data_IF_808414224733
#
_entry.id   IF_808414224733
#
_cell.length_a   1.000
_cell.length_b   1.000
_cell.length_c   1.000
_cell.angle_alpha   90.00
_cell.angle_beta   90.00
_cell.angle_gamma   90.00
#
_symmetry.space_group_name_H-M   'P 1'
#
loop_
_entity.id
_entity.type
_entity.pdbx_description
1 polymer ?
#
# COMPACT_ATOMS: atom_id res chain seq x y z
N UNK A 1 -30.94 7.75 2.26
CA UNK A 1 -29.42 7.21 3.46
C UNK A 1 -29.30 6.40 1.72
N UNK A 2 -28.57 7.03 1.12
CA UNK A 2 -27.69 6.36 -0.05
C UNK A 2 -26.86 5.74 -0.12
N UNK A 3 -26.41 4.30 0.17
CA UNK A 3 -25.23 3.56 0.51
C UNK A 3 -24.55 4.14 -0.80
N UNK A 4 -22.82 3.95 0.13
CA UNK A 4 -21.49 4.45 -0.60
C UNK A 4 -21.90 3.21 -1.76
N UNK A 5 -21.55 3.41 -3.28
CA UNK A 5 -21.73 2.30 -3.88
C UNK A 5 -20.45 1.52 -3.88
N UNK A 6 -21.00 0.76 -3.67
CA UNK A 6 -19.99 -0.83 -3.67
C UNK A 6 -20.26 -0.55 -5.50
N UNK A 7 -19.48 0.11 -5.84
CA UNK A 7 -19.31 0.18 -7.16
C UNK A 7 -18.55 -0.63 -8.10
N UNK A 8 -19.08 -0.84 -9.13
CA UNK A 8 -18.26 -1.87 -10.10
C UNK A 8 -17.18 -1.25 -9.69
N UNK A 9 -15.78 -1.66 -9.09
CA UNK A 9 -14.40 -1.03 -9.24
C UNK A 9 -13.89 -0.71 -10.15
N UNK A 10 -14.39 0.24 -10.36
CA UNK A 10 -13.38 1.19 -11.80
C UNK A 10 -12.47 1.69 -10.55
N UNK A 11 -10.80 1.00 -10.90
CA UNK A 11 -9.83 1.51 -10.51
C UNK A 11 -9.24 2.51 -10.37
N UNK A 12 -10.43 3.76 -10.97
CA UNK A 12 -10.18 4.68 -11.44
C UNK A 12 -10.03 6.03 -10.40
N UNK A 13 -10.49 5.84 -9.34
CA UNK A 13 -10.36 7.11 -8.17
C UNK A 13 -10.17 7.22 -6.46
N UNK A 14 -8.77 7.62 -6.58
CA UNK A 14 -8.44 8.40 -5.15
C UNK A 14 -8.96 9.19 -4.91
N UNK A 15 -9.37 9.83 -4.47
CA UNK A 15 -10.29 10.75 -3.97
C UNK A 15 -11.18 10.60 -3.71
N UNK A 16 -11.82 11.75 -2.28
CA UNK A 16 -12.85 12.05 -1.87
C UNK A 16 -14.04 10.55 -1.88
N UNK A 17 -14.37 9.89 -0.59
CA UNK A 17 -15.40 8.93 -0.11
C UNK A 17 -16.77 9.45 -0.81
N UNK A 18 -17.70 8.95 -1.77
CA UNK A 18 -19.06 9.64 -2.29
C UNK A 18 -19.68 9.92 -1.37
N UNK A 19 -19.53 9.94 0.17
CA UNK A 19 -19.89 10.34 1.12
C UNK A 19 -19.41 11.74 1.57
N UNK A 20 -18.31 12.66 1.15
CA UNK A 20 -17.90 13.77 1.37
C UNK A 20 -16.48 13.34 2.12
N UNK A 21 -16.13 12.16 2.28
CA UNK A 21 -14.71 11.71 3.39
C UNK A 21 -13.68 12.41 2.62
N UNK A 22 -12.90 12.66 3.06
CA UNK A 22 -11.40 13.20 2.12
C UNK A 22 -10.44 12.95 3.08
N UNK A 23 -10.59 11.58 3.68
CA UNK A 23 -8.73 11.16 5.00
C UNK A 23 -9.80 9.83 4.82
N UNK A 24 -10.90 9.04 4.62
CA UNK A 24 -10.61 7.67 4.48
C UNK A 24 -11.65 6.87 3.35
N UNK A 25 -11.29 6.27 2.75
CA UNK A 25 -11.46 5.74 1.18
C UNK A 25 -11.38 4.38 0.91
N UNK A 26 -12.97 3.66 0.89
CA UNK A 26 -12.55 1.88 0.46
C UNK A 26 -12.00 2.27 -1.12
N UNK A 27 -11.25 0.67 -1.13
CA UNK A 27 -10.55 0.64 -2.63
C UNK A 27 -10.50 -0.94 -2.86
N UNK A 28 -10.92 -1.47 -3.46
CA UNK A 28 -10.47 -3.05 -3.98
C UNK A 28 -9.19 -2.90 -4.41
N UNK A 29 -8.03 -3.33 -3.20
CA UNK A 29 -6.60 -3.75 -3.42
C UNK A 29 -6.86 -5.48 -3.96
N UNK A 30 -5.36 -5.05 -5.21
CA UNK A 30 -5.10 -6.03 -5.98
C UNK A 30 -4.18 -7.13 -5.34
N UNK A 31 -3.51 -6.39 -4.41
CA UNK A 31 -2.58 -7.10 -3.58
C UNK A 31 -2.70 -7.48 -2.01
N UNK A 32 -4.17 -6.96 -1.76
CA UNK A 32 -4.35 -7.65 0.08
C UNK A 32 -5.54 -8.02 -0.88
N UNK A 33 -6.09 -8.63 -1.84
CA UNK A 33 -6.83 -9.78 -2.43
C UNK A 33 -8.43 -9.37 -2.05
N UNK A 34 -8.68 -7.87 -1.73
CA UNK A 34 -10.18 -7.57 -1.13
C UNK A 34 -10.18 -6.50 -1.07
N UNK A 35 -11.56 -5.74 0.00
CA UNK A 35 -11.19 -4.66 0.25
C UNK A 35 -10.55 -4.09 1.67
N UNK A 36 -9.40 -3.18 0.89
CA UNK A 36 -8.77 -2.12 1.71
C UNK A 36 -9.19 -0.63 2.08
N UNK A 37 -9.25 -0.47 3.43
CA UNK A 37 -9.56 1.29 3.87
C UNK A 37 -8.32 1.64 3.47
N UNK A 38 -8.20 2.75 2.54
CA UNK A 38 -7.29 3.85 2.70
C UNK A 38 -7.58 4.73 3.71
N UNK A 39 -6.44 5.30 4.34
CA UNK A 39 -6.32 6.49 5.05
C UNK A 39 -4.94 7.25 4.49
N UNK A 40 -6.14 8.81 3.95
CA UNK A 40 -4.61 9.98 3.37
C UNK A 40 -4.53 10.95 4.48
N UNK A 41 -3.52 11.09 5.16
CA UNK A 41 -2.85 12.43 5.64
C UNK A 41 -2.61 13.50 4.78
N UNK A 42 -3.09 13.33 3.57
CA UNK A 42 -2.99 14.65 2.67
C UNK A 42 -4.10 14.77 2.01
N UNK A 43 -5.20 15.33 2.85
CA UNK A 43 -6.93 15.42 2.07
C UNK A 43 -6.48 16.44 0.85
N UNK A 44 -5.68 17.51 1.35
CA UNK A 44 -6.03 18.91 0.50
C UNK A 44 -4.84 19.18 -0.19
N UNK A 45 -3.82 18.28 -0.38
CA UNK A 45 -2.27 18.61 -0.52
C UNK A 45 -1.20 17.00 -1.01
N UNK A 46 -0.89 17.00 -1.77
CA UNK A 46 0.28 16.11 -2.34
C UNK A 46 1.89 16.55 -1.92
N UNK A 47 2.17 15.47 -0.75
CA UNK A 47 3.30 15.41 0.06
C UNK A 47 4.27 14.52 0.37
N UNK A 48 5.28 13.94 -0.35
CA UNK A 48 5.93 13.61 -0.87
C UNK A 48 7.12 13.89 -1.63
N UNK A 49 8.41 13.37 -0.55
CA UNK A 49 9.80 13.52 -1.37
C UNK A 49 10.36 12.65 -2.79
N UNK A 50 9.48 11.86 -3.25
CA UNK A 50 9.31 10.73 -4.15
C UNK A 50 8.49 11.71 -5.64
N UNK A 51 8.65 11.56 -7.02
CA UNK A 51 8.18 12.35 -8.17
C UNK A 51 7.58 11.05 -8.68
N UNK A 52 7.66 9.92 -8.39
CA UNK A 52 7.76 8.79 -9.24
C UNK A 52 6.54 8.75 -10.44
N UNK A 53 7.08 8.11 -11.42
CA UNK A 53 6.11 8.79 -12.65
C UNK A 53 5.06 7.90 -12.88
N UNK A 54 5.06 6.73 -12.44
CA UNK A 54 3.85 5.70 -12.39
C UNK A 54 2.43 6.61 -10.75
N UNK A 55 2.89 7.15 -10.36
CA UNK A 55 2.43 7.65 -9.29
C UNK A 55 0.96 8.20 -9.92
N UNK A 56 -0.25 7.75 -8.91
CA UNK A 56 -1.92 8.06 -9.79
C UNK A 56 -2.18 9.55 -9.03
N UNK A 57 -1.80 10.57 -8.06
CA UNK A 57 -1.73 11.60 -7.58
C UNK A 57 -0.83 12.84 -8.76
N UNK A 58 -1.70 13.92 -8.96
CA UNK A 58 -1.30 15.04 -8.99
C UNK A 58 -0.94 15.76 -8.08
N UNK A 59 0.35 16.59 -8.57
CA UNK A 59 0.87 17.96 -7.74
C UNK A 59 -0.34 18.56 -7.19
N UNK A 60 -0.65 18.66 -6.19
CA UNK A 60 -1.40 19.53 -5.74
C UNK A 60 -1.23 20.17 -4.29
N UNK A 61 -1.55 21.45 -3.80
CA UNK A 61 -1.37 22.22 -2.68
C UNK A 61 -2.19 22.61 -2.40
N UNK A 62 -2.75 22.72 -1.10
CA UNK A 62 -3.48 23.46 -0.08
C UNK A 62 -3.03 23.36 1.45
N UNK A 63 -3.92 24.16 2.22
CA UNK A 63 -3.40 24.77 3.46
C UNK A 63 -3.28 23.61 3.99
N UNK A 64 -3.16 22.44 4.24
CA UNK A 64 -3.01 20.77 5.00
C UNK A 64 -3.66 20.83 6.08
N UNK A 65 -5.38 20.50 6.25
CA UNK A 65 -6.19 20.46 7.15
C UNK A 65 -6.80 18.94 7.73
N UNK A 66 -5.28 18.39 7.55
CA UNK A 66 -5.73 17.13 8.04
C UNK A 66 -5.63 16.89 9.88
N UNK A 67 -6.59 16.65 10.37
CA UNK A 67 -7.20 16.56 12.17
C UNK A 67 -7.72 15.16 12.06
N UNK A 68 -6.59 14.31 13.39
CA UNK A 68 -6.59 13.27 13.65
C UNK A 68 -8.28 13.54 14.45
N UNK A 69 -9.14 13.91 15.01
CA UNK A 69 -10.31 13.90 15.11
C UNK A 69 -11.21 13.59 14.55
N UNK A 70 -10.95 14.17 13.15
CA UNK A 70 -11.98 13.93 11.91
C UNK A 70 -11.85 12.42 11.06
N UNK A 71 -10.09 11.97 10.88
CA UNK A 71 -9.88 10.70 10.89
C UNK A 71 -10.81 9.72 11.83
N UNK A 72 -10.50 10.04 13.43
CA UNK A 72 -11.67 9.18 13.70
C UNK A 72 -13.12 8.84 13.81
N UNK A 73 -13.56 10.07 13.50
CA UNK A 73 -15.01 10.20 13.26
C UNK A 73 -15.25 9.46 11.84
N UNK A 74 -14.27 9.73 10.63
CA UNK A 74 -14.63 9.49 9.32
C UNK A 74 -14.85 7.49 9.56
N UNK A 75 -13.64 7.20 10.16
CA UNK A 75 -13.54 5.80 10.31
C UNK A 75 -15.17 4.89 11.20
N UNK A 76 -15.29 5.79 12.15
CA UNK A 76 -16.29 5.36 13.26
C UNK A 76 -17.59 5.43 12.08
N UNK A 77 -17.97 6.34 11.62
CA UNK A 77 -18.47 6.77 10.55
C UNK A 77 -18.84 5.41 9.51
N UNK A 78 -18.02 5.08 8.71
CA UNK A 78 -17.99 4.13 7.56
C UNK A 78 -17.88 3.04 8.19
N UNK A 79 -17.78 2.23 9.53
CA UNK A 79 -17.30 1.00 9.69
C UNK A 79 -19.07 0.96 10.39
N UNK A 80 -19.70 2.05 11.08
CA UNK A 80 -20.86 1.90 11.67
C UNK A 80 -21.80 1.46 10.61
N UNK A 81 -21.80 2.40 9.54
CA UNK A 81 -23.02 2.54 8.17
C UNK A 81 -22.61 1.14 7.63
N UNK A 82 -21.16 0.42 7.39
CA UNK A 82 -20.87 -0.93 7.01
C UNK A 82 -21.65 -2.10 8.40
N UNK A 83 -22.19 -1.64 9.21
CA UNK A 83 -22.05 -3.05 10.18
C UNK A 83 -23.67 -2.61 10.20
N UNK A 84 -24.63 -1.59 9.82
CA UNK A 84 -26.08 -1.43 9.98
C UNK A 84 -26.59 -2.15 8.35
N UNK A 85 -25.20 -2.25 7.14
CA UNK A 85 -25.87 -2.64 6.34
C UNK A 85 -25.71 -3.63 6.17
N UNK A 86 -25.16 -4.34 7.01
CA UNK A 86 -24.69 -6.20 6.63
C UNK A 86 -25.92 -6.51 8.13
N UNK A 87 -26.32 -5.91 9.37
CA UNK A 87 -27.17 -6.41 10.06
C UNK A 87 -28.88 -6.43 9.06
N UNK A 88 -28.82 -5.36 8.59
CA UNK A 88 -29.83 -5.29 7.47
C UNK A 88 -30.09 -6.27 6.23
N UNK A 89 -28.82 -6.48 5.56
CA UNK A 89 -29.08 -7.93 4.78
C UNK A 89 -29.02 -9.47 5.37
N UNK A 90 -28.46 -9.50 6.12
CA UNK A 90 -28.32 -10.35 7.32
C UNK A 90 -29.99 -11.23 7.52
N UNK A 91 -31.33 -10.21 7.87
CA UNK A 91 -32.31 -10.23 8.14
C UNK A 91 -33.25 -10.61 7.04
N UNK A 92 -32.59 -9.54 5.84
CA UNK A 92 -33.48 -9.75 4.87
C UNK A 92 -32.45 -11.17 4.10
N UNK A 93 -31.47 -11.87 3.95
CA UNK A 93 -31.00 -12.78 3.52
C UNK A 93 -32.10 -14.07 4.51
N UNK A 94 -32.40 -14.13 5.56
CA UNK A 94 -33.24 -14.92 6.44
C UNK A 94 -34.42 -14.90 6.11
N UNK A 95 -34.97 -13.92 5.98
CA UNK A 95 -36.51 -13.98 5.38
C UNK A 95 -36.42 -14.31 3.54
N UNK A 96 -35.57 -14.27 3.03
CA UNK A 96 -35.76 -14.37 1.73
C UNK A 96 -34.79 -16.27 1.06
N UNK A 97 -34.14 -16.48 2.07
CA UNK A 97 -33.07 -17.67 1.47
C UNK A 97 -31.97 -17.15 0.70
N UNK A 98 -31.93 -15.98 0.31
CA UNK A 98 -31.29 -15.67 -0.96
C UNK A 98 -29.50 -15.69 0.31
N UNK A 99 -28.39 -16.49 -1.03
CA UNK A 99 -26.87 -16.15 0.15
C UNK A 99 -26.21 -15.33 -0.54
N UNK A 100 -25.92 -14.16 0.41
CA UNK A 100 -25.13 -13.07 -0.16
C UNK A 100 -23.72 -13.01 -0.50
N UNK A 101 -23.65 -13.11 -1.49
CA UNK A 101 -22.31 -13.04 -2.50
C UNK A 101 -21.46 -12.10 -2.56
N UNK A 102 -22.60 -10.86 -2.37
CA UNK A 102 -21.58 -9.05 -2.25
C UNK A 102 -21.04 -8.61 -1.55
N UNK A 103 -20.53 -9.38 -0.07
CA UNK A 103 -20.06 -9.14 0.81
C UNK A 103 -18.61 -9.19 0.54
N UNK A 104 -17.78 -8.34 0.45
CA UNK A 104 -16.17 -8.03 0.65
C UNK A 104 -15.95 -8.12 2.17
N UNK A 105 -15.31 -8.80 2.86
CA UNK A 105 -14.44 -9.11 3.91
C UNK A 105 -13.46 -7.45 3.88
N UNK A 106 -12.89 -6.99 4.95
CA UNK A 106 -12.29 -5.74 4.54
C UNK A 106 -11.00 -6.42 5.20
N UNK A 107 -9.85 -6.48 4.42
CA UNK A 107 -9.14 -7.00 4.66
C UNK A 107 -7.75 -6.21 5.13
N UNK A 108 -7.61 -5.20 5.40
CA UNK A 108 -6.59 -4.18 5.89
C UNK A 108 -7.35 -2.70 5.85
N UNK A 109 -6.85 -2.19 6.99
CA UNK A 109 -6.72 -0.94 6.88
C UNK A 109 -5.44 -0.29 6.37
N UNK A 110 -5.18 0.50 5.38
CA UNK A 110 -4.15 1.12 4.80
C UNK A 110 -3.75 2.03 5.29
N UNK A 111 -2.51 2.69 5.06
CA UNK A 111 -2.34 3.97 5.88
C UNK A 111 -1.23 4.45 4.53
N UNK A 112 -2.02 5.50 3.44
CA UNK A 112 -1.51 5.38 2.18
C UNK A 112 -1.80 7.01 1.74
N UNK A 113 -1.98 7.19 0.15
CA UNK A 113 -2.98 8.10 -0.30
C UNK A 113 -1.86 9.13 -0.78
N UNK A 114 -1.92 10.62 -0.60
CA UNK A 114 -1.13 11.84 -1.54
C UNK A 114 -0.22 11.97 -0.89
N UNK A 115 0.59 11.04 -0.25
CA UNK A 115 1.82 11.49 -0.52
C UNK A 115 2.55 10.39 0.56
N UNK A 116 3.62 10.57 1.08
CA UNK A 116 4.31 9.78 1.95
C UNK A 116 4.34 10.18 3.55
N UNK A 117 3.10 8.98 3.68
CA UNK A 117 2.90 8.98 5.19
C UNK A 117 4.24 9.50 6.65
N UNK A 118 5.27 8.76 6.17
CA UNK A 118 6.01 9.07 7.22
C UNK A 118 6.51 10.59 7.32
N UNK A 119 6.56 11.00 6.64
CA UNK A 119 6.65 13.00 6.60
C UNK A 119 5.41 13.88 7.13
N UNK A 120 4.19 12.91 7.34
CA UNK A 120 3.01 13.55 8.01
C UNK A 120 3.64 13.78 9.88
N UNK A 121 3.09 15.31 10.45
CA UNK A 121 3.83 15.26 11.84
C UNK A 121 2.49 14.18 12.38
N UNK A 122 1.59 14.07 11.90
CA UNK A 122 0.09 13.53 12.44
C UNK A 122 0.54 11.41 12.11
N UNK A 123 1.47 11.18 11.83
CA UNK A 123 1.97 9.94 11.48
C UNK A 123 1.49 8.99 12.42
N UNK A 124 2.29 9.64 13.69
CA UNK A 124 1.74 8.42 14.90
C UNK A 124 0.37 7.98 15.69
N UNK A 125 -0.07 9.56 15.45
CA UNK A 125 -1.57 9.66 15.94
C UNK A 125 -2.60 8.98 15.11
N UNK A 126 -2.01 9.44 13.68
CA UNK A 126 -3.50 8.61 12.47
C UNK A 126 -3.62 7.15 12.58
N UNK A 127 -1.63 6.56 12.84
CA UNK A 127 -1.58 5.09 12.96
C UNK A 127 -2.11 4.65 14.21
N UNK A 128 -2.08 5.22 15.47
CA UNK A 128 -3.02 4.64 16.86
C UNK A 128 -4.53 4.79 16.35
N UNK A 129 -5.29 5.61 15.65
CA UNK A 129 -6.63 5.84 15.23
C UNK A 129 -7.13 4.41 14.54
N UNK A 130 -6.12 4.15 13.18
CA UNK A 130 -6.38 3.28 12.94
C UNK A 130 -6.31 1.61 12.79
N UNK A 131 -5.08 1.70 13.95
CA UNK A 131 -5.57 0.58 15.28
C UNK A 131 -6.68 0.63 16.61
N UNK A 132 -7.37 1.60 16.75
CA UNK A 132 -8.17 1.65 17.40
C UNK A 132 -9.47 1.63 16.75
N UNK A 133 -9.69 2.05 15.79
CA UNK A 133 -10.57 1.66 14.43
C UNK A 133 -10.98 -0.25 14.19
N UNK A 134 -9.46 -1.02 13.89
CA UNK A 134 -9.51 -2.14 13.85
C UNK A 134 -9.83 -3.14 15.14
N UNK A 135 -9.37 -2.54 16.21
CA UNK A 135 -9.46 -3.12 17.48
C UNK A 135 -11.84 -3.17 17.80
N UNK A 136 -12.31 -2.01 17.39
CA UNK A 136 -13.66 -2.01 17.76
C UNK A 136 -14.29 -2.41 16.51
N UNK A 137 -13.90 -1.77 15.60
CA UNK A 137 -14.40 -2.59 13.89
C UNK A 137 -14.61 -3.89 14.00
N UNK A 138 -13.41 -4.69 14.07
CA UNK A 138 -12.88 -5.84 12.89
C UNK A 138 -12.08 -6.57 13.52
N UNK A 139 -12.63 -7.02 15.00
CA UNK A 139 -11.90 -7.76 15.83
C UNK A 139 -10.33 -7.70 16.25
N UNK A 140 -9.98 -6.77 15.68
CA UNK A 140 -8.33 -6.49 16.62
C UNK A 140 -7.88 -7.78 15.41
N UNK A 141 -6.67 -7.67 15.91
CA UNK A 141 -5.64 -8.95 15.00
C UNK A 141 -5.97 -10.25 14.75
N UNK A 142 -6.70 -10.62 16.16
CA UNK A 142 -7.96 -12.05 16.02
C UNK A 142 -8.64 -11.75 14.68
N UNK A 143 -9.34 -10.96 14.11
CA UNK A 143 -9.98 -10.74 13.05
C UNK A 143 -9.81 -11.07 11.62
N UNK A 144 -8.56 -11.52 11.45
CA UNK A 144 -8.12 -11.24 10.45
C UNK A 144 -7.78 -10.22 9.36
N UNK A 145 -8.07 -9.01 9.92
CA UNK A 145 -7.33 -7.48 9.25
C UNK A 145 -6.53 -7.53 9.75
N UNK A 146 -6.04 -6.66 8.43
CA UNK A 146 -4.44 -6.17 8.91
C UNK A 146 -4.34 -4.27 8.92
N UNK A 147 -3.26 -4.61 10.21
CA UNK A 147 -3.40 -2.61 9.28
C UNK A 147 -1.91 -2.54 8.88
N UNK A 148 -1.76 -1.61 7.54
CA UNK A 148 -1.02 -1.67 6.62
C UNK A 148 -0.21 -0.31 6.56
N UNK A 149 1.07 -0.28 6.28
CA UNK A 149 1.60 1.09 6.21
C UNK A 149 2.27 0.85 4.55
N UNK A 150 1.96 1.85 3.30
CA UNK A 150 3.05 1.62 2.60
C UNK A 150 3.56 2.63 2.49
N UNK A 151 5.07 2.79 2.19
CA UNK A 151 5.92 4.01 2.67
C UNK A 151 7.10 3.50 1.52
N UNK A 152 7.11 4.75 0.47
CA UNK A 152 8.45 4.76 0.29
C UNK A 152 10.11 5.04 0.65
N UNK A 153 9.72 4.00 2.03
CA UNK A 153 10.88 3.91 3.08
C UNK A 153 12.18 4.93 2.99
N UNK A 154 11.73 6.33 3.29
CA UNK A 154 12.37 7.31 3.25
C UNK A 154 12.87 7.80 4.71
N UNK A 155 11.26 7.41 5.61
CA UNK A 155 11.30 7.45 6.58
C UNK A 155 11.92 6.32 7.67
N UNK A 156 12.85 5.29 7.56
CA UNK A 156 13.42 4.41 7.97
C UNK A 156 14.87 4.88 8.46
N UNK A 157 15.05 6.08 7.79
CA UNK A 157 16.14 7.18 8.19
C UNK A 157 16.05 8.26 9.58
N UNK A 158 14.86 7.94 9.92
CA UNK A 158 14.38 8.39 11.25
C UNK A 158 14.05 8.09 12.45
N UNK A 159 14.79 7.98 13.72
CA UNK A 159 15.05 7.15 14.77
C UNK A 159 13.81 7.06 15.50
N UNK A 160 12.69 8.48 15.19
CA UNK A 160 11.51 8.11 15.79
C UNK A 160 10.20 7.81 15.37
N UNK A 161 10.80 7.60 13.98
CA UNK A 161 10.25 6.90 12.67
C UNK A 161 10.16 5.22 13.01
N UNK A 162 11.50 5.16 13.08
CA UNK A 162 11.95 3.22 13.49
C UNK A 162 10.87 2.50 14.56
N UNK A 163 11.42 3.73 15.54
CA UNK A 163 10.57 3.46 16.93
C UNK A 163 9.39 3.12 16.94
N UNK A 164 8.58 4.32 16.72
CA UNK A 164 7.69 3.91 16.14
C UNK A 164 6.75 3.12 15.63
N UNK A 165 7.31 2.92 14.61
CA UNK A 165 6.83 1.62 13.48
C UNK A 165 7.34 0.02 14.26
N UNK A 166 8.43 -0.01 15.19
CA UNK A 166 8.86 -1.35 15.60
C UNK A 166 7.78 -1.58 17.03
N UNK A 167 7.54 -0.43 17.51
CA UNK A 167 6.07 -0.65 18.47
C UNK A 167 4.52 -1.33 17.72
N UNK A 168 4.24 -0.37 16.38
CA UNK A 168 3.18 -0.51 15.79
C UNK A 168 3.27 -2.25 15.22
N UNK A 169 4.85 -2.76 14.94
CA UNK A 169 4.32 -4.11 14.60
C UNK A 169 4.36 -4.84 15.65
N UNK A 170 5.14 -5.05 16.70
CA UNK A 170 4.72 -5.49 17.85
C UNK A 170 3.93 -5.73 18.30
N UNK A 171 3.08 -4.16 19.18
CA UNK A 171 1.72 -4.42 19.59
C UNK A 171 0.06 -4.34 19.03
N UNK A 172 0.49 -3.57 17.58
CA UNK A 172 -1.18 -3.64 16.64
C UNK A 172 -0.52 -4.67 15.43
N UNK A 173 0.61 -5.46 15.18
CA UNK A 173 0.89 -6.03 14.23
C UNK A 173 0.85 -5.66 12.95
N UNK A 174 1.21 -4.25 12.90
CA UNK A 174 1.71 -3.73 11.76
C UNK A 174 2.42 -4.24 10.87
N UNK A 175 1.85 -4.57 9.52
CA UNK A 175 2.53 -5.03 7.97
C UNK A 175 2.68 -3.84 7.14
N UNK A 176 4.27 -3.93 7.28
CA UNK A 176 4.72 -2.74 6.75
C UNK A 176 5.22 -3.07 5.16
N UNK A 177 4.86 -2.79 4.01
CA UNK A 177 5.09 -2.46 2.59
C UNK A 177 6.23 -1.36 2.64
N UNK A 178 7.29 -1.79 2.21
CA UNK A 178 8.39 -1.09 1.57
C UNK A 178 8.64 -0.87 0.11
N UNK A 179 8.42 0.18 0.02
CA UNK A 179 9.10 0.23 -1.03
C UNK A 179 10.45 0.65 -1.89
N UNK A 180 10.92 -0.38 -2.91
CA UNK A 180 12.28 -0.34 -3.26
C UNK A 180 12.21 -0.65 -4.97
N UNK A 181 12.31 0.37 -5.49
CA UNK A 181 11.64 0.30 -7.06
C UNK A 181 13.07 0.07 -7.37
N UNK A 182 13.28 -0.12 -7.45
CA UNK A 182 14.90 -0.57 -8.11
C UNK A 182 16.51 -1.35 -7.61
N UNK A 183 17.88 -1.72 -8.53
CA UNK A 183 18.42 -2.40 -8.05
C UNK A 183 19.58 -1.70 -8.19
N UNK A 184 19.90 -0.49 -8.90
CA UNK A 184 21.07 0.79 -8.86
C UNK A 184 20.29 1.63 -9.15
N UNK A 185 21.52 2.81 -8.70
CA UNK A 185 20.95 4.27 -8.97
C UNK A 185 20.02 4.39 -10.01
N UNK A 186 20.79 4.57 -10.77
CA UNK A 186 20.08 4.53 -12.12
C UNK A 186 18.35 4.00 -12.46
N UNK A 187 18.12 2.94 -12.07
CA UNK A 187 16.79 2.29 -12.32
C UNK A 187 16.21 3.16 -11.23
N UNK A 188 16.67 3.10 -10.02
CA UNK A 188 16.20 3.77 -8.90
C UNK A 188 15.47 4.75 -9.00
N UNK A 189 16.13 5.81 -9.56
CA UNK A 189 16.27 7.65 -10.14
C UNK A 189 14.96 7.34 -11.08
N UNK A 190 15.19 6.87 -12.05
CA UNK A 190 13.82 6.80 -13.03
C UNK A 190 12.64 6.60 -12.09
N UNK A 191 12.56 5.30 -10.92
CA UNK A 191 11.30 4.98 -11.05
C UNK A 191 11.04 5.65 -9.58
N UNK A 192 11.86 6.37 -8.87
CA UNK A 192 11.41 7.31 -8.19
C UNK A 192 11.18 9.07 -8.25
N UNK A 193 11.36 9.44 -9.38
CA UNK A 193 11.88 10.54 -9.66
C UNK A 193 12.53 11.42 -8.88
N UNK A 194 13.52 11.18 -8.06
CA UNK A 194 13.74 12.22 -6.66
C UNK A 194 15.55 11.74 -6.88
N UNK A 195 16.09 12.75 -5.90
CA UNK A 195 17.86 13.11 -5.74
C UNK A 195 17.87 11.86 -4.47
N UNK A 196 16.93 11.37 -4.30
CA UNK A 196 17.59 10.59 -2.72
C UNK A 196 18.24 9.74 -3.27
N UNK A 197 19.64 9.18 -2.07
CA UNK A 197 20.83 8.57 -2.72
C UNK A 197 20.02 7.08 -2.41
N UNK A 198 20.34 5.92 -3.47
CA UNK A 198 20.09 4.40 -3.73
C UNK A 198 20.63 4.02 -2.63
N UNK A 199 21.50 4.29 -2.13
CA UNK A 199 22.25 3.53 -1.19
C UNK A 199 22.36 3.47 0.02
N UNK A 200 22.22 4.82 0.50
CA UNK A 200 21.45 5.31 1.68
C UNK A 200 20.08 4.68 2.00
N UNK A 201 19.00 4.46 1.05
CA UNK A 201 18.25 4.38 0.92
C UNK A 201 17.84 2.81 1.53
N UNK A 202 18.62 1.84 0.45
CA UNK A 202 19.06 0.73 0.86
C UNK A 202 19.20 0.34 2.10
N UNK A 203 20.31 0.79 2.14
CA UNK A 203 20.83 0.64 4.29
C UNK A 203 20.03 0.97 5.06
N UNK A 204 19.10 1.74 4.85
CA UNK A 204 18.22 1.97 5.79
C UNK A 204 17.03 1.31 5.78
N UNK A 205 16.58 0.67 4.65
CA UNK A 205 15.60 -0.35 4.18
C UNK A 205 16.36 -1.86 5.00
N UNK A 206 17.33 -2.29 4.79
CA UNK A 206 17.61 -3.15 5.40
C UNK A 206 18.14 -3.05 6.76
N UNK A 207 18.61 -1.97 7.76
CA UNK A 207 19.17 -1.92 8.97
C UNK A 207 17.44 -1.75 9.66
N UNK A 208 16.49 -1.66 9.37
CA UNK A 208 15.02 -1.56 9.75
C UNK A 208 14.29 -2.63 9.98
N UNK A 209 15.05 -3.42 8.54
CA UNK A 209 14.40 -5.18 7.88
C UNK A 209 15.18 -6.27 9.08
N UNK A 210 16.44 -5.46 9.48
CA UNK A 210 17.09 -6.73 10.39
C UNK A 210 16.76 -6.74 11.54
N UNK A 211 15.30 -5.71 12.18
CA UNK A 211 15.05 -5.58 13.52
C UNK A 211 13.28 -5.78 13.41
N UNK A 212 12.50 -5.31 12.35
CA UNK A 212 11.68 -5.98 11.94
C UNK A 212 10.63 -6.22 10.64
N UNK A 213 10.01 -7.05 10.59
CA UNK A 213 10.01 -7.58 9.34
C UNK A 213 8.89 -7.14 8.35
N UNK A 214 9.17 -6.96 7.06
CA UNK A 214 8.80 -5.99 5.96
C UNK A 214 8.70 -6.90 4.83
N UNK A 215 7.62 -6.60 4.05
CA UNK A 215 7.39 -6.93 2.72
C UNK A 215 7.82 -5.56 1.72
N UNK A 216 8.47 -5.82 0.59
CA UNK A 216 9.35 -5.26 -0.33
C UNK A 216 8.34 -5.13 -1.44
N UNK A 217 7.81 -4.00 -1.86
CA UNK A 217 7.19 -3.97 -3.04
C UNK A 217 7.98 -3.00 -4.32
N UNK A 218 7.95 -3.46 -5.40
CA UNK A 218 8.41 -2.92 -6.63
C UNK A 218 7.57 -2.93 -7.58
N UNK A 219 7.53 -2.05 -8.05
CA UNK A 219 6.72 -1.02 -9.58
C UNK A 219 7.36 -1.58 -10.60
N UNK A 220 7.00 -2.67 -11.51
CA UNK A 220 7.46 -2.42 -12.55
C UNK A 220 7.06 -2.12 -13.63
N UNK A 221 7.13 -0.91 -14.68
CA UNK A 221 6.43 -0.97 -15.86
C UNK A 221 7.57 0.20 -16.58
N UNK A 222 7.07 0.39 -17.49
CA UNK A 222 8.03 1.03 -18.72
C UNK A 222 7.83 2.31 -18.83
N UNK A 223 9.29 3.09 -18.76
CA UNK A 223 8.89 4.64 -18.83
C UNK A 223 9.97 5.19 -19.72
N UNK A 224 9.51 5.91 -20.54
CA UNK A 224 9.95 6.15 -21.97
C UNK A 224 10.23 4.96 -23.06
N UNK A 225 12.38 4.90 -22.79
CA UNK A 225 12.62 3.66 -23.43
C UNK A 225 13.11 3.23 -22.04
N UNK A 226 13.07 3.07 -21.03
CA UNK A 226 13.37 1.81 -19.66
C UNK A 226 11.85 1.20 -19.90
N UNK A 227 13.04 -0.04 -19.60
CA UNK A 227 11.94 -1.02 -19.08
C UNK A 227 12.70 -2.01 -18.39
N UNK A 228 12.40 -2.56 -17.09
CA UNK A 228 12.98 -3.23 -16.48
C UNK A 228 13.18 -5.02 -17.79
N UNK A 229 14.57 -5.31 -17.32
CA UNK A 229 15.18 -5.88 -18.21
C UNK A 229 15.78 -7.78 -16.95
N UNK A 230 15.92 -9.04 -17.63
CA UNK A 230 16.04 -9.94 -16.68
C UNK A 230 17.99 -9.81 -15.83
N UNK A 231 18.29 -9.06 -16.55
CA UNK A 231 19.57 -8.70 -16.10
C UNK A 231 19.43 -7.45 -14.63
N UNK A 232 18.73 -7.04 -14.92
CA UNK A 232 18.68 -5.71 -14.01
C UNK A 232 17.30 -6.56 -12.58
N UNK A 233 16.83 -7.48 -13.12
CA UNK A 233 16.09 -8.42 -12.11
C UNK A 233 17.19 -9.20 -11.56
N UNK A 234 17.72 -10.01 -12.25
CA UNK A 234 19.09 -10.46 -11.61
C UNK A 234 19.61 -9.88 -10.17
N UNK A 235 19.80 -8.71 -10.81
CA UNK A 235 20.77 -7.71 -9.82
C UNK A 235 19.45 -7.50 -8.65
N UNK A 236 18.52 -7.17 -8.86
CA UNK A 236 17.64 -7.02 -7.79
C UNK A 236 17.13 -8.13 -6.84
N UNK A 237 17.26 -9.18 -7.38
CA UNK A 237 17.24 -10.53 -6.40
C UNK A 237 18.50 -10.58 -5.82
N UNK A 238 19.94 -10.78 -6.45
CA UNK A 238 20.96 -10.79 -5.72
C UNK A 238 21.21 -9.42 -4.63
N UNK A 239 20.61 -8.16 -4.97
CA UNK A 239 20.20 -7.63 -3.62
C UNK A 239 19.53 -7.59 -2.71
N UNK A 240 18.27 -8.50 -2.88
CA UNK A 240 17.36 -8.89 -1.61
C UNK A 240 18.03 -9.90 -0.75
N UNK A 241 19.10 -11.15 -1.82
CA UNK A 241 19.31 -12.23 -0.89
C UNK A 241 20.37 -12.01 -0.66
N UNK A 242 21.43 -10.82 -0.57
CA UNK A 242 22.68 -10.42 -0.18
C UNK A 242 21.50 -9.78 1.81
N UNK A 243 20.91 -8.89 1.63
CA UNK A 243 19.88 -8.49 2.31
C UNK A 243 19.55 -9.51 3.85
N UNK A 244 19.06 -10.20 3.01
CA UNK A 244 18.35 -11.79 3.74
C UNK A 244 19.58 -12.00 3.76
N UNK A 245 20.77 -12.79 3.30
CA UNK A 245 21.91 -12.57 3.91
C UNK A 245 22.61 -12.44 4.90
N UNK A 246 22.19 -10.73 4.86
CA UNK A 246 23.23 -10.19 6.37
C UNK A 246 21.85 -9.76 7.69
N UNK A 247 21.04 -10.63 7.71
CA UNK A 247 19.74 -10.76 8.38
C UNK A 247 18.53 -10.06 8.78
N UNK A 248 18.36 -9.89 7.13
CA UNK A 248 17.18 -8.56 7.11
C UNK A 248 15.94 -9.57 6.95
N UNK A 249 14.63 -9.43 7.44
CA UNK A 249 13.04 -10.09 8.05
C UNK A 249 12.61 -9.37 6.58
N UNK A 250 12.83 -10.32 5.61
CA UNK A 250 11.91 -9.99 4.43
C UNK A 250 11.06 -11.31 4.14
N UNK A 251 9.57 -10.70 4.50
CA UNK A 251 8.40 -11.87 4.28
C UNK A 251 8.26 -12.41 3.21
N UNK A 252 7.74 -11.07 2.18
CA UNK A 252 7.97 -11.73 0.69
C UNK A 252 8.27 -10.57 -0.08
N UNK A 253 8.21 -10.78 -1.68
CA UNK A 253 8.37 -9.23 -2.58
C UNK A 253 7.04 -9.94 -3.03
N UNK A 254 6.39 -8.39 -3.29
CA UNK A 254 5.60 -8.21 -4.16
C UNK A 254 5.95 -7.28 -5.27
N UNK A 255 5.89 -7.95 -6.48
CA UNK A 255 6.22 -7.54 -7.95
C UNK A 255 4.77 -6.84 -8.64
N UNK A 256 4.59 -5.28 -8.77
CA UNK A 256 3.01 -5.51 -9.56
C UNK A 256 3.82 -4.56 -10.45
N UNK A 257 2.35 -4.25 -11.68
CA UNK A 257 2.39 -3.32 -12.80
C UNK A 257 1.36 -2.29 -12.60
N UNK A 258 1.50 -1.41 -13.07
CA UNK A 258 0.71 -0.14 -13.46
C UNK A 258 -0.99 -0.74 -13.19
N UNK A 259 -1.83 -0.25 -12.61
CA UNK A 259 -3.50 -0.56 -13.21
C UNK A 259 -4.10 0.29 -13.14
N UNK A 260 -3.37 1.86 -12.65
CA UNK A 260 -4.24 3.14 -13.48
C UNK A 260 -3.83 4.33 -13.66
N UNK A 261 -4.15 4.68 -14.17
CA UNK A 261 -3.81 5.80 -15.13
C UNK A 261 -2.69 7.05 -14.05
N UNK A 262 -1.77 6.80 -14.72
CA UNK A 262 -1.14 8.17 -14.23
C UNK A 262 -1.65 9.52 -14.62
N UNK A 263 -1.20 11.11 -13.68
CA UNK A 263 -1.86 12.24 -14.53
C UNK A 263 -1.21 12.66 -16.03
N UNK A 264 0.17 11.62 -16.02
CA UNK A 264 0.95 12.43 -17.22
C UNK A 264 1.71 11.68 -18.32
N UNK A 265 0.92 9.93 -18.42
CA UNK A 265 0.66 9.27 -19.36
C UNK A 265 2.12 8.80 -19.13
N UNK A 266 3.15 8.98 -18.04
CA UNK A 266 4.61 8.94 -18.22
C UNK A 266 4.86 7.53 -18.38
N UNK A 267 4.00 6.55 -17.89
CA UNK A 267 4.16 5.37 -17.53
C UNK A 267 3.25 4.36 -17.97
N UNK A 268 4.20 3.10 -19.07
CA UNK A 268 2.70 2.14 -19.17
C UNK A 268 3.12 0.38 -18.48
N UNK A 269 1.99 0.09 -18.32
CA UNK A 269 1.96 -1.19 -17.50
C UNK A 269 2.67 -2.27 -18.40
N UNK A 270 3.56 -3.46 -17.79
CA UNK A 270 3.74 -4.15 -18.28
C UNK A 270 3.11 -5.44 -18.41
N UNK A 271 2.38 -6.30 -19.36
CA UNK A 271 1.77 -7.27 -20.00
C UNK A 271 2.13 -8.79 -18.94
N UNK A 272 1.07 -9.54 -18.31
CA UNK A 272 1.08 -10.58 -17.50
C UNK A 272 2.33 -11.35 -17.88
N UNK A 273 2.44 -11.61 -19.33
CA UNK A 273 4.00 -12.57 -19.69
C UNK A 273 5.01 -12.19 -19.16
N UNK A 274 5.03 -10.47 -19.33
CA UNK A 274 6.04 -10.09 -19.30
C UNK A 274 6.62 -10.29 -17.55
N UNK A 275 5.39 -9.93 -16.92
CA UNK A 275 5.99 -9.95 -15.35
C UNK A 275 5.83 -11.11 -15.06
N UNK A 276 5.30 -12.44 -15.59
CA UNK A 276 5.81 -13.81 -14.65
C UNK A 276 7.41 -13.77 -15.61
N UNK A 277 7.44 -13.88 -16.31
CA UNK A 277 8.91 -13.70 -16.64
C UNK A 277 10.21 -13.11 -16.05
N UNK A 278 9.93 -11.89 -15.27
CA UNK A 278 10.46 -11.31 -14.81
C UNK A 278 10.77 -11.78 -13.56
N UNK A 279 9.67 -11.88 -12.58
CA UNK A 279 9.73 -12.77 -11.35
C UNK A 279 10.03 -13.93 -11.14
N UNK A 280 10.02 -14.92 -12.71
CA UNK A 280 10.74 -15.94 -12.64
C UNK A 280 12.10 -15.51 -11.77
N UNK A 281 12.82 -14.61 -12.73
CA UNK A 281 14.49 -14.22 -12.39
C UNK A 281 14.27 -13.94 -10.53
N UNK A 282 13.73 -13.19 -10.62
CA UNK A 282 13.77 -12.91 -8.90
C UNK A 282 13.35 -14.21 -7.88
N UNK A 283 11.93 -14.89 -8.55
CA UNK A 283 11.89 -16.63 -7.88
C UNK A 283 13.15 -17.52 -7.52
N UNK A 284 13.56 -17.37 -8.69
CA UNK A 284 15.11 -18.07 -8.67
C UNK A 284 16.24 -17.98 -7.73
N UNK A 285 16.38 -16.32 -7.30
CA UNK A 285 17.37 -16.29 -6.62
C UNK A 285 17.11 -15.44 -5.07
N UNK A 286 15.96 -14.97 -4.89
CA UNK A 286 15.88 -14.30 -3.44
C UNK A 286 15.76 -15.36 -1.84
N UNK A 287 14.92 -16.64 -1.99
CA UNK A 287 14.54 -17.49 -1.57
C UNK A 287 13.79 -17.29 -0.07
N UNK A 288 12.81 -16.42 -1.03
CA UNK A 288 11.53 -15.67 -0.05
C UNK A 288 10.48 -15.65 -1.23
N UNK A 289 9.01 -15.81 -0.95
CA UNK A 289 8.13 -15.79 -1.67
C UNK A 289 7.45 -14.40 -2.21
N UNK A 290 7.51 -14.70 -3.75
CA UNK A 290 7.50 -13.50 -4.41
C UNK A 290 6.17 -13.53 -5.04
N UNK A 291 5.41 -12.41 -4.77
CA UNK A 291 4.18 -12.50 -6.14
C UNK A 291 3.89 -11.51 -6.59
N UNK A 292 2.98 -11.67 -8.05
CA UNK A 292 2.84 -11.35 -8.66
C UNK A 292 1.48 -10.52 -9.25
N UNK A 293 1.77 -9.16 -9.30
CA UNK A 293 0.17 -8.41 -9.73
C UNK A 293 0.31 -7.77 -10.81
N UNK A 294 -0.23 -8.02 -11.96
CA UNK A 294 -0.93 -7.33 -13.26
C UNK A 294 -1.91 -6.44 -13.23
N UNK A 295 -2.67 -5.75 -14.20
CA UNK A 295 -3.24 -5.00 -13.83
C UNK A 295 -4.69 -5.53 -13.35
N UNK A 296 -5.61 -6.75 -13.25
CA UNK A 296 -6.36 -6.99 -13.07
C UNK A 296 -6.24 -7.47 -11.85
N UNK A 297 -5.41 -8.61 -11.24
CA UNK A 297 -5.16 -9.39 -9.55
C UNK A 297 -4.31 -9.58 -9.83
N UNK A 298 -3.79 -10.75 -9.08
CA UNK A 298 -2.59 -11.51 -9.12
C UNK A 298 -2.45 -12.88 -9.69
N UNK A 299 -1.51 -12.69 -10.41
CA UNK A 299 -1.16 -13.31 -11.50
C UNK A 299 -0.85 -14.78 -11.10
N UNK A 300 -1.27 -15.80 -11.01
CA UNK A 300 -0.87 -17.10 -10.21
C UNK A 300 0.70 -17.67 -11.25
N UNK A 301 1.41 -18.26 -10.32
CA UNK A 301 2.27 -18.84 -10.54
C UNK A 301 2.34 -20.06 -11.67
#
# INVERSE_FOLDING_TARGET
MTLPREGKGSVSEHGRGDDGSDLVYPVFSRRSGGLSIGVNLYPDRKTCNFACPYCEVFPFSGPGRFETPTLKRELDRYFAARADIRAARAEMDAETGANDRAWFPVRDICVSGNGEPTLSPHFGEALAVCAEARRTWLGGSDGGTDLVLITNSTGFSQPGITALLARMVHDERLVIWAKLDGADPDWFAIMSGSQIDFASTVASIESFARREPIVIQTMLCRVGDFEPDPERMKRYADLLAGMLSRGAHIREVHLYTKARPDPGDRCAPLGDARMLELAGVVSAGVGVPVRVFGESGEIPE
#
